data_IF_919901484152
#
_entry.id   IF_919901484152
#
_cell.length_a   1.000
_cell.length_b   1.000
_cell.length_c   1.000
_cell.angle_alpha   90.00
_cell.angle_beta   90.00
_cell.angle_gamma   90.00
#
_symmetry.space_group_name_H-M   'P 1'
#
loop_
_entity.id
_entity.type
_entity.pdbx_description
1 polymer ?
#
# COMPACT_ATOMS: atom_id res chain seq x y z
N UNK A 1 -2.19 -25.91 -14.00
CA UNK A 1 -3.67 -26.12 -14.22
C UNK A 1 -4.61 -26.17 -13.75
N UNK A 2 -5.29 -24.93 -13.08
CA UNK A 2 -6.54 -25.19 -12.10
C UNK A 2 -7.71 -24.93 -12.99
N UNK A 3 -8.57 -26.53 -13.08
CA UNK A 3 -9.60 -26.82 -13.30
C UNK A 3 -10.25 -25.67 -12.75
N UNK A 4 -11.20 -25.06 -13.84
CA UNK A 4 -12.71 -24.57 -13.28
C UNK A 4 -13.66 -25.24 -13.03
N UNK A 5 -13.93 -25.68 -12.20
CA UNK A 5 -15.10 -26.17 -11.26
C UNK A 5 -16.22 -24.83 -11.70
N UNK A 6 -16.92 -26.12 -12.39
CA UNK A 6 -18.25 -25.07 -13.16
C UNK A 6 -19.07 -25.35 -12.19
N UNK A 7 -19.41 -24.02 -11.02
CA UNK A 7 -20.52 -24.25 -10.61
C UNK A 7 -20.51 -22.49 -10.87
N UNK A 8 -22.62 -22.04 -11.18
CA UNK A 8 -23.16 -21.25 -11.38
C UNK A 8 -22.81 -19.98 -10.80
N UNK A 9 -21.59 -20.10 -10.46
CA UNK A 9 -20.83 -18.87 -9.53
C UNK A 9 -21.36 -17.47 -11.16
N UNK A 10 -22.24 -16.10 -10.41
CA UNK A 10 -22.01 -15.49 -11.62
C UNK A 10 -21.25 -15.21 -12.61
N UNK A 11 -21.27 -15.29 -14.01
CA UNK A 11 -20.22 -15.02 -14.63
C UNK A 11 -19.76 -13.41 -14.25
N UNK A 12 -20.07 -12.84 -14.05
CA UNK A 12 -20.28 -10.58 -13.46
C UNK A 12 -18.88 -11.25 -12.50
N UNK A 13 -19.05 -12.04 -11.23
CA UNK A 13 -18.24 -12.31 -10.49
C UNK A 13 -16.90 -12.52 -11.36
N UNK A 14 -16.73 -14.12 -11.97
CA UNK A 14 -15.32 -14.35 -12.25
C UNK A 14 -14.52 -13.07 -13.42
N UNK A 15 -15.33 -12.41 -14.00
CA UNK A 15 -15.06 -10.97 -15.05
C UNK A 15 -14.35 -10.48 -13.86
N UNK A 16 -15.33 -9.96 -13.22
CA UNK A 16 -14.72 -8.97 -11.93
C UNK A 16 -13.23 -9.58 -11.51
N UNK A 17 -13.39 -10.69 -11.07
CA UNK A 17 -11.87 -11.26 -10.18
C UNK A 17 -10.71 -11.62 -11.13
N UNK A 18 -11.37 -11.40 -12.47
CA UNK A 18 -10.44 -11.33 -13.87
C UNK A 18 -9.83 -10.05 -13.92
N UNK A 19 -10.69 -8.75 -13.68
CA UNK A 19 -10.14 -7.16 -14.19
C UNK A 19 -9.36 -7.15 -12.55
N UNK A 20 -9.60 -7.46 -11.67
CA UNK A 20 -9.05 -7.38 -10.69
C UNK A 20 -7.40 -7.78 -10.75
N UNK A 21 -7.64 -9.05 -10.98
CA UNK A 21 -6.20 -9.80 -11.16
C UNK A 21 -5.35 -8.73 -12.39
N UNK A 22 -5.93 -8.67 -12.97
CA UNK A 22 -5.19 -7.91 -14.09
C UNK A 22 -5.00 -6.10 -13.91
N UNK A 23 -5.82 -5.32 -13.05
CA UNK A 23 -4.91 -4.13 -12.47
C UNK A 23 -4.35 -4.09 -11.30
N UNK A 24 -4.13 -5.53 -10.58
CA UNK A 24 -3.01 -5.60 -10.29
C UNK A 24 -1.83 -5.75 -11.01
N UNK A 25 -1.69 -6.69 -11.53
CA UNK A 25 -0.86 -7.26 -12.77
C UNK A 25 -0.14 -5.87 -13.42
N UNK A 26 -0.98 -5.06 -14.04
CA UNK A 26 -0.59 -3.69 -14.30
C UNK A 26 0.08 -3.16 -13.34
N UNK A 27 0.08 -2.64 -12.03
CA UNK A 27 1.22 -1.84 -11.39
C UNK A 27 2.36 -2.61 -11.73
N UNK A 28 3.03 -3.57 -12.17
CA UNK A 28 4.11 -4.45 -11.71
C UNK A 28 4.49 -4.18 -13.62
N UNK A 29 5.85 -3.99 -14.48
CA UNK A 29 5.92 -4.38 -15.33
C UNK A 29 5.70 -5.74 -15.66
N UNK A 30 5.40 -6.50 -16.71
CA UNK A 30 5.66 -7.60 -16.88
C UNK A 30 5.49 -8.54 -16.07
N UNK A 31 4.11 -9.02 -15.10
CA UNK A 31 3.56 -9.66 -14.41
C UNK A 31 2.31 -9.87 -15.14
N UNK A 32 2.20 -11.32 -14.47
CA UNK A 32 0.83 -12.17 -14.42
C UNK A 32 0.56 -11.98 -12.74
N UNK A 33 -0.96 -12.32 -12.88
CA UNK A 33 -1.36 -12.59 -11.21
C UNK A 33 -3.02 -12.91 -11.40
N UNK A 34 -2.85 -13.96 -10.47
CA UNK A 34 -3.81 -14.94 -10.50
C UNK A 34 -4.80 -14.39 -9.29
N UNK A 35 -6.31 -14.44 -9.97
CA UNK A 35 -7.20 -14.13 -8.72
C UNK A 35 -7.11 -15.00 -6.94
N UNK A 36 -6.88 -14.72 -6.21
CA UNK A 36 -6.94 -14.79 -4.79
C UNK A 36 -7.73 -14.17 -3.89
N UNK A 37 -8.18 -14.22 -3.07
CA UNK A 37 -9.08 -13.87 -1.74
C UNK A 37 -8.13 -12.94 -1.25
N UNK A 38 -6.60 -13.12 -1.06
CA UNK A 38 -5.83 -12.52 -0.52
C UNK A 38 -5.45 -11.19 -1.33
N UNK A 39 -5.47 -11.49 -2.49
CA UNK A 39 -5.34 -10.43 -3.70
C UNK A 39 -6.30 -9.34 -3.74
N UNK A 40 -7.93 -9.98 -3.58
CA UNK A 40 -8.59 -9.32 -3.19
C UNK A 40 -8.80 -8.13 -1.64
N UNK A 41 -7.98 -9.44 -0.71
CA UNK A 41 -7.96 -8.25 0.43
C UNK A 41 -7.05 -7.53 0.35
N UNK A 42 -5.83 -7.71 0.07
CA UNK A 42 -4.59 -6.83 -0.50
C UNK A 42 -5.15 -5.07 -0.96
N UNK A 43 -5.58 -5.42 -2.17
CA UNK A 43 -6.39 -4.50 -3.14
C UNK A 43 -7.09 -3.46 -2.34
N UNK A 44 -8.20 -4.12 -1.59
CA UNK A 44 -9.32 -3.30 -0.88
C UNK A 44 -8.36 -2.69 0.40
N UNK A 45 -7.18 -3.29 1.30
CA UNK A 45 -6.69 -2.58 2.22
C UNK A 45 -5.75 -1.56 1.78
N UNK A 46 -5.17 -1.78 0.24
CA UNK A 46 -4.41 -0.34 -0.32
C UNK A 46 -5.69 1.01 -0.55
N UNK A 47 -6.55 0.35 -1.41
CA UNK A 47 -7.50 1.66 -1.43
C UNK A 47 -8.21 2.48 -0.41
N UNK A 48 -8.00 1.33 1.22
CA UNK A 48 -8.46 2.19 2.48
C UNK A 48 -7.23 2.59 2.75
N UNK A 49 -6.29 2.39 2.77
CA UNK A 49 -4.70 2.93 3.02
C UNK A 49 -4.75 4.51 2.35
N UNK A 50 -5.08 4.58 0.79
CA UNK A 50 -4.71 5.49 0.25
C UNK A 50 -6.01 6.83 0.51
N UNK A 51 -7.28 6.10 0.83
CA UNK A 51 -8.29 7.34 1.70
C UNK A 51 -7.60 7.93 2.65
N UNK A 52 -7.42 6.80 3.48
CA UNK A 52 -7.11 7.61 5.07
C UNK A 52 -5.42 7.96 5.09
N UNK A 53 -4.79 8.44 3.86
CA UNK A 53 -4.11 9.23 3.47
C UNK A 53 -4.10 10.32 3.32
N UNK A 54 -5.50 10.23 2.24
CA UNK A 54 -6.11 11.56 2.01
C UNK A 54 -6.39 12.85 3.32
N UNK A 55 -7.03 11.70 4.12
CA UNK A 55 -7.52 12.61 5.47
C UNK A 55 -6.53 12.85 6.38
N UNK A 56 -5.55 11.72 6.01
CA UNK A 56 -4.22 12.20 7.05
C UNK A 56 -3.72 13.66 7.11
N UNK A 57 -3.48 14.02 5.43
CA UNK A 57 -3.65 15.47 4.98
C UNK A 57 -4.21 16.33 5.53
N UNK A 58 -5.60 15.72 5.34
CA UNK A 58 -6.48 16.95 5.67
C UNK A 58 -6.73 17.51 7.28
N UNK A 59 -6.24 16.04 7.96
CA UNK A 59 -6.21 16.25 9.18
C UNK A 59 -4.98 16.61 9.81
N UNK A 60 -4.02 17.17 9.29
CA UNK A 60 -2.49 17.33 9.88
C UNK A 60 -1.78 16.57 10.15
N UNK A 61 -2.62 14.68 10.38
CA UNK A 61 -1.48 14.08 10.83
C UNK A 61 -0.37 13.51 10.27
N UNK A 62 0.18 14.05 9.23
CA UNK A 62 1.80 13.78 8.57
C UNK A 62 2.38 15.03 9.07
N UNK A 63 3.97 14.88 9.40
CA UNK A 63 4.73 15.89 9.54
C UNK A 63 6.11 15.12 9.77
N UNK A 64 7.15 15.91 9.79
CA UNK A 64 8.61 15.97 9.40
C UNK A 64 9.13 15.70 10.65
N UNK A 65 10.07 14.55 10.79
CA UNK A 65 11.17 14.62 11.85
C UNK A 65 12.35 14.82 11.11
N UNK A 66 13.35 15.09 11.80
CA UNK A 66 14.40 15.63 11.54
C UNK A 66 15.81 14.47 12.62
N UNK A 67 16.40 13.99 11.73
CA UNK A 67 17.89 12.83 12.33
C UNK A 67 19.15 13.58 11.37
N UNK A 68 19.78 13.60 12.50
CA UNK A 68 21.17 14.72 12.66
C UNK A 68 22.15 13.81 12.05
N UNK A 69 22.55 14.02 10.71
CA UNK A 69 23.88 13.30 9.93
C UNK A 69 25.26 13.80 10.05
N UNK A 70 26.26 12.84 11.41
CA UNK A 70 27.26 13.10 11.69
C UNK A 70 28.09 12.00 11.05
N UNK A 71 29.37 12.75 10.89
CA UNK A 71 30.70 12.11 10.36
C UNK A 71 31.32 11.40 11.36
N UNK A 72 32.46 10.30 10.86
CA UNK A 72 32.68 9.44 11.55
C UNK A 72 34.15 10.15 12.99
N UNK A 73 33.95 11.41 12.51
CA UNK A 73 34.84 12.26 13.60
C UNK A 73 33.84 13.07 14.56
N UNK A 74 32.94 12.97 14.23
CA UNK A 74 31.58 13.34 15.03
C UNK A 74 31.11 14.80 14.72
N UNK A 75 31.36 15.76 13.58
CA UNK A 75 30.83 16.74 13.06
C UNK A 75 29.99 16.26 12.49
N UNK A 76 28.68 17.46 12.78
CA UNK A 76 27.66 17.58 11.79
C UNK A 76 28.47 17.88 10.80
N UNK A 77 26.83 17.55 9.73
CA UNK A 77 26.81 18.07 8.42
C UNK A 77 25.69 18.29 7.33
N UNK A 78 24.67 17.31 8.25
CA UNK A 78 23.52 17.42 7.27
C UNK A 78 22.56 16.87 8.37
N UNK A 79 21.12 16.74 7.94
CA UNK A 79 19.59 16.25 8.26
C UNK A 79 19.24 15.54 7.46
N UNK A 80 18.72 14.71 7.30
CA UNK A 80 17.62 13.41 6.39
C UNK A 80 16.21 14.06 7.06
N UNK A 81 15.36 14.54 6.55
CA UNK A 81 13.81 14.54 6.76
C UNK A 81 13.06 13.36 6.23
N UNK A 82 12.67 13.28 7.64
CA UNK A 82 11.68 11.77 7.70
C UNK A 82 10.30 12.10 7.79
N UNK A 83 9.11 11.48 7.02
CA UNK A 83 8.21 11.55 6.93
C UNK A 83 7.90 10.91 7.89
N UNK A 84 6.53 11.35 8.92
CA UNK A 84 6.12 10.36 10.16
C UNK A 84 4.31 10.45 10.01
N UNK A 85 3.88 9.65 10.24
CA UNK A 85 2.01 9.79 9.80
C UNK A 85 1.71 9.29 11.48
N UNK A 86 1.30 10.08 12.20
CA UNK A 86 0.44 9.78 13.54
C UNK A 86 -0.69 9.32 12.85
N UNK A 87 -0.71 7.90 12.91
CA UNK A 87 -2.28 7.91 12.85
C UNK A 87 -3.35 7.48 14.16
N UNK A 88 -4.22 7.60 14.71
CA UNK A 88 -5.12 7.93 15.54
C UNK A 88 -5.25 5.85 15.69
N UNK A 89 -5.04 5.24 17.01
CA UNK A 89 -5.22 4.41 17.57
C UNK A 89 -4.30 3.34 17.36
N UNK A 90 -3.43 3.68 15.77
CA UNK A 90 -2.10 2.73 15.79
C UNK A 90 -0.81 3.37 16.09
N UNK A 91 -0.88 4.49 16.38
CA UNK A 91 0.34 5.61 16.64
C UNK A 91 1.43 5.85 15.46
N UNK A 92 2.51 6.01 15.40
CA UNK A 92 3.28 6.83 14.72
C UNK A 92 3.60 5.42 13.56
N UNK A 93 3.60 5.56 12.39
CA UNK A 93 3.64 5.06 11.45
C UNK A 93 5.37 5.98 10.70
N UNK A 94 5.37 4.87 10.17
CA UNK A 94 6.98 5.72 9.36
C UNK A 94 7.20 5.34 8.09
N UNK A 95 7.35 5.80 7.19
CA UNK A 95 7.69 5.24 5.85
C UNK A 95 9.23 4.50 5.95
N UNK A 96 9.00 3.27 5.40
CA UNK A 96 10.33 2.51 5.33
C UNK A 96 10.82 2.65 3.75
#
# INVERSE_FOLDING_TARGET
>A
MARIAADKADLNVLLSQADLAMYEAKKRKNSVEVFSESLRQSSIKHTQMEIQLRQAIANHEIYLNYQPQIDREGRFYGVECLVRWQKSGFGVCTAK
#
